data_IF_250221505376
#
_entry.id   IF_250221505376
#
_cell.length_a   1.000
_cell.length_b   1.000
_cell.length_c   1.000
_cell.angle_alpha   90.00
_cell.angle_beta   90.00
_cell.angle_gamma   90.00
#
_symmetry.space_group_name_H-M   'P 1'
#
loop_
_entity.id
_entity.type
_entity.pdbx_description
1 polymer ?
#
# COMPACT_ATOMS: atom_id res chain seq x y z
N UNK A 1 -21.48 5.05 8.54
CA UNK A 1 -19.97 4.90 8.76
C UNK A 1 -19.18 6.07 9.19
N UNK A 2 -18.38 6.40 10.48
CA UNK A 2 -18.06 7.46 10.73
C UNK A 2 -17.12 7.88 9.80
N UNK A 3 -16.89 9.40 9.41
CA UNK A 3 -15.85 9.81 8.99
C UNK A 3 -14.61 9.20 9.09
N UNK A 4 -13.95 8.63 10.01
CA UNK A 4 -12.67 8.63 11.06
C UNK A 4 -12.47 7.27 10.29
N UNK A 5 -13.27 6.37 10.31
CA UNK A 5 -13.29 5.30 9.47
C UNK A 5 -13.75 4.82 8.19
N UNK A 6 -14.32 6.02 7.44
CA UNK A 6 -14.39 6.15 6.04
C UNK A 6 -13.33 6.85 5.68
N UNK A 7 -12.48 7.17 6.09
CA UNK A 7 -10.90 8.41 5.81
C UNK A 7 -10.02 7.04 6.30
N UNK A 8 -9.92 6.07 7.32
CA UNK A 8 -8.77 4.98 7.01
C UNK A 8 -9.15 4.19 6.42
N UNK A 9 -10.09 3.47 6.39
CA UNK A 9 -10.74 2.61 5.18
C UNK A 9 -10.06 3.25 3.86
N UNK A 10 -10.15 4.34 3.16
CA UNK A 10 -9.36 5.03 2.17
C UNK A 10 -8.12 4.78 1.86
N UNK A 11 -7.46 5.23 3.20
CA UNK A 11 -5.83 5.15 3.37
C UNK A 11 -5.65 3.63 3.01
N UNK A 12 -6.29 2.74 4.08
CA UNK A 12 -5.88 1.22 3.62
C UNK A 12 -5.75 0.55 2.35
N UNK A 13 -6.94 1.29 1.44
CA UNK A 13 -7.34 1.08 0.47
C UNK A 13 -6.34 0.94 -0.67
N UNK A 14 -6.01 2.32 -0.68
CA UNK A 14 -5.08 3.19 -1.38
C UNK A 14 -3.36 2.45 -1.04
N UNK A 15 -3.07 1.91 0.25
CA UNK A 15 -2.24 1.31 0.45
C UNK A 15 -1.87 0.33 -0.25
N UNK A 16 -3.04 -0.66 -0.31
CA UNK A 16 -3.14 -1.87 -0.65
C UNK A 16 -2.91 -1.96 -2.67
N UNK A 17 -3.75 -1.25 -3.14
CA UNK A 17 -3.90 -1.23 -4.30
C UNK A 17 -2.00 -0.67 -4.56
N UNK A 18 -1.66 0.52 -4.32
CA UNK A 18 -0.16 0.67 -4.13
C UNK A 18 1.01 -0.83 -3.91
N UNK A 19 0.66 -1.51 -3.04
CA UNK A 19 1.59 -2.80 -2.75
C UNK A 19 1.01 -3.68 -3.89
N UNK A 20 -0.24 -4.33 -4.19
CA UNK A 20 -0.34 -4.97 -5.60
C UNK A 20 -0.34 -4.47 -6.72
N UNK A 21 -0.24 -3.10 -7.01
CA UNK A 21 0.28 -2.31 -8.39
C UNK A 21 2.49 -2.93 -8.61
N UNK A 22 2.64 -2.06 -7.32
CA UNK A 22 4.12 -2.29 -6.93
C UNK A 22 4.31 -3.53 -7.26
N UNK A 23 3.80 -4.83 -6.53
CA UNK A 23 4.16 -6.07 -6.87
C UNK A 23 4.24 -6.65 -8.41
N UNK A 24 2.66 -7.00 -8.63
CA UNK A 24 2.53 -7.59 -9.92
C UNK A 24 2.68 -6.64 -11.40
N UNK A 25 2.93 -5.34 -11.23
CA UNK A 25 2.84 -4.68 -12.43
C UNK A 25 4.47 -3.83 -12.26
N UNK A 26 4.91 -3.25 -11.35
CA UNK A 26 6.37 -2.92 -11.53
C UNK A 26 8.00 -3.37 -10.98
N UNK A 27 7.48 -5.07 -10.15
CA UNK A 27 8.09 -5.85 -9.91
C UNK A 27 9.05 -6.47 -11.01
N UNK A 28 9.31 -7.30 -10.53
CA UNK A 28 10.24 -8.21 -11.67
C UNK A 28 8.96 -9.35 -12.33
N UNK A 29 9.26 -9.24 -13.61
CA UNK A 29 7.91 -10.09 -14.06
C UNK A 29 7.76 -11.73 -14.04
N UNK A 30 6.85 -11.98 -13.62
CA UNK A 30 6.73 -13.49 -13.36
C UNK A 30 6.67 -14.55 -14.90
N UNK A 31 7.66 -15.40 -14.44
CA UNK A 31 8.13 -16.31 -16.57
C UNK A 31 8.42 -17.68 -15.68
N UNK A 32 8.41 -18.11 -16.81
CA UNK A 32 9.23 -19.58 -16.65
C UNK A 32 10.13 -19.29 -18.41
N UNK A 33 11.22 -20.10 -18.11
CA UNK A 33 12.37 -20.76 -17.28
C UNK A 33 12.15 -19.71 -15.81
N UNK A 34 12.64 -20.09 -14.00
CA UNK A 34 12.58 -18.93 -13.64
C UNK A 34 13.96 -18.17 -13.86
N UNK A 35 15.08 -19.06 -13.98
CA UNK A 35 16.57 -18.94 -13.86
C UNK A 35 17.22 -17.96 -14.74
N UNK A 36 15.90 -17.43 -15.73
CA UNK A 36 16.37 -16.24 -16.68
C UNK A 36 16.24 -14.68 -15.54
N UNK A 37 17.45 -14.52 -16.27
CA UNK A 37 17.89 -13.29 -15.41
C UNK A 37 16.64 -12.04 -15.91
N UNK A 38 16.13 -12.54 -16.58
CA UNK A 38 14.99 -11.42 -17.14
C UNK A 38 13.71 -11.50 -16.06
N UNK A 39 13.39 -12.64 -14.86
CA UNK A 39 13.01 -12.68 -14.61
C UNK A 39 13.19 -12.13 -12.92
N UNK A 40 14.92 -11.76 -13.07
CA UNK A 40 15.15 -11.51 -11.47
C UNK A 40 15.27 -9.57 -11.68
N UNK A 41 15.27 -9.06 -12.51
CA UNK A 41 15.20 -7.45 -12.33
C UNK A 41 13.94 -7.13 -12.33
N UNK A 42 13.60 -6.18 -11.79
CA UNK A 42 12.22 -5.34 -11.93
C UNK A 42 12.14 -4.40 -12.59
N UNK A 43 10.76 -4.14 -13.04
CA UNK A 43 10.64 -3.42 -14.22
C UNK A 43 10.98 -1.65 -14.10
N UNK A 44 10.76 -1.11 -12.89
CA UNK A 44 10.87 -0.42 -12.32
C UNK A 44 12.04 -0.40 -11.10
N UNK A 45 13.03 0.43 -11.08
CA UNK A 45 14.26 -0.02 -10.04
C UNK A 45 13.28 0.63 -8.89
N UNK A 46 12.31 1.15 -9.05
CA UNK A 46 11.93 1.79 -7.32
C UNK A 46 10.86 0.95 -7.09
N UNK A 47 10.46 -0.15 -7.44
CA UNK A 47 9.08 -1.09 -7.12
C UNK A 47 9.30 -1.59 -5.61
N UNK A 48 10.02 -1.89 -5.18
CA UNK A 48 10.52 -2.07 -3.66
C UNK A 48 9.93 -1.44 -3.02
N UNK A 49 10.41 -0.15 -3.03
CA UNK A 49 10.35 1.34 -2.10
C UNK A 49 8.74 1.46 -2.36
N UNK A 50 8.37 1.44 -3.82
CA UNK A 50 6.63 1.88 -3.81
C UNK A 50 6.04 0.87 -2.87
N UNK A 51 6.48 -0.84 -3.10
CA UNK A 51 5.67 -1.80 -2.20
C UNK A 51 6.11 -1.18 -0.92
N UNK A 52 6.69 -0.88 0.13
CA UNK A 52 7.00 -0.57 1.37
C UNK A 52 6.06 0.82 1.55
N UNK A 53 6.05 1.71 0.52
CA UNK A 53 5.15 3.17 0.92
C UNK A 53 4.02 2.30 1.22
N UNK A 54 3.34 1.60 0.32
CA UNK A 54 2.04 0.50 0.20
C UNK A 54 1.77 0.26 1.78
N UNK A 55 2.38 -0.36 2.22
CA UNK A 55 2.39 -1.24 3.68
C UNK A 55 2.47 0.30 4.81
N UNK A 56 3.33 1.36 4.42
CA UNK A 56 3.47 1.81 5.82
C UNK A 56 2.22 2.70 5.55
N UNK A 57 1.35 2.93 4.51
CA UNK A 57 -0.17 3.77 4.06
C UNK A 57 -0.71 2.67 5.24
N UNK A 58 -1.10 1.63 4.93
CA UNK A 58 -1.63 0.73 5.61
C UNK A 58 -1.71 0.75 7.01
N UNK A 59 -0.27 0.75 7.58
CA UNK A 59 -0.28 0.81 8.92
C UNK A 59 -0.56 2.60 9.32
N UNK A 60 -0.78 3.47 8.48
CA UNK A 60 -0.81 4.85 8.81
C UNK A 60 -2.36 4.97 8.94
N UNK A 61 -3.03 4.19 7.98
CA UNK A 61 -4.48 3.87 8.27
C UNK A 61 -5.60 3.51 9.84
N UNK A 62 -4.16 2.79 10.23
CA UNK A 62 -4.60 2.13 11.82
C UNK A 62 -4.48 3.34 12.33
N UNK A 63 -3.01 4.16 12.78
CA UNK A 63 -3.15 5.45 13.18
C UNK A 63 -4.60 6.14 13.10
N UNK A 64 -4.31 6.44 11.67
CA UNK A 64 -5.57 7.46 11.57
C UNK A 64 -7.51 6.67 12.47
N UNK A 65 -7.35 5.38 12.21
CA UNK A 65 -8.34 5.59 12.60
C UNK A 65 -8.68 5.25 14.11
N UNK A 66 -7.42 5.21 15.08
CA UNK A 66 -7.42 5.08 16.36
C UNK A 66 -7.74 7.18 16.74
N UNK A 67 -6.64 7.89 16.43
CA UNK A 67 -6.19 8.81 17.06
C UNK A 67 -7.07 10.22 16.54
N UNK A 68 -7.72 10.04 15.10
CA UNK A 68 -8.58 10.44 14.59
C UNK A 68 -10.00 11.08 15.29
N UNK A 69 -9.54 12.36 15.38
CA UNK A 69 -10.74 13.10 16.66
C UNK A 69 -12.42 13.20 15.98
N UNK A 70 -13.01 12.39 17.30
CA UNK A 70 -14.74 12.48 16.67
C UNK A 70 -15.30 13.77 17.15
N UNK A 71 -16.08 14.10 16.09
CA UNK A 71 -16.92 15.14 15.68
C UNK A 71 -17.36 16.21 16.87
N UNK A 72 -17.61 14.63 18.28
CA UNK A 72 -18.14 15.22 19.45
C UNK A 72 -17.26 15.89 20.61
N UNK A 73 -15.62 15.60 20.06
CA UNK A 73 -14.40 15.76 21.67
C UNK A 73 -14.33 17.46 21.58
N UNK A 74 -15.47 18.27 21.22
CA UNK A 74 -15.60 19.62 21.92
C UNK A 74 -16.75 19.78 22.84
N UNK A 75 -16.40 20.25 24.32
CA UNK A 75 -17.13 20.25 25.27
C UNK A 75 -15.80 21.41 25.89
#
# INVERSE_FOLDING_TARGET
>A
MSTRALLAASIALAGFILGVVAYFVLAAPWGFPPDSVAHSNPRVPFAPAIFVAGVMMVFIAAIVYELWPGNGDHT
#
